data_IF_056204780175
#
_entry.id   IF_056204780175
#
_cell.length_a   1.000
_cell.length_b   1.000
_cell.length_c   1.000
_cell.angle_alpha   90.00
_cell.angle_beta   90.00
_cell.angle_gamma   90.00
#
_symmetry.space_group_name_H-M   'P 1'
#
loop_
_entity.id
_entity.type
_entity.pdbx_description
1 polymer ?
#
# COMPACT_ATOMS: atom_id res chain seq x y z
N UNK A 1 -7.90 19.83 -19.06
CA UNK A 1 -7.88 19.79 -20.37
C UNK A 1 -8.63 19.12 -21.38
N UNK A 2 -9.07 17.61 -20.55
CA UNK A 2 -10.09 16.54 -21.68
C UNK A 2 -11.52 17.13 -21.00
N UNK A 3 -11.93 17.95 -19.82
CA UNK A 3 -13.17 18.39 -19.23
C UNK A 3 -13.53 19.58 -20.55
N UNK A 4 -12.18 19.91 -20.95
CA UNK A 4 -12.24 22.02 -21.66
C UNK A 4 -12.84 21.37 -23.37
N UNK A 5 -12.11 20.34 -23.49
CA UNK A 5 -12.13 19.72 -24.66
C UNK A 5 -13.39 19.55 -25.75
N UNK A 6 -14.00 18.69 -24.30
CA UNK A 6 -15.61 18.16 -23.94
C UNK A 6 -16.87 19.09 -24.67
N UNK A 7 -16.66 20.28 -23.52
CA UNK A 7 -17.70 21.27 -23.29
C UNK A 7 -17.53 22.75 -24.23
N UNK A 8 -16.76 22.66 -25.34
CA UNK A 8 -16.11 23.84 -25.91
C UNK A 8 -16.32 24.89 -25.35
N UNK A 9 -16.12 25.00 -24.01
CA UNK A 9 -15.90 26.09 -23.00
C UNK A 9 -14.94 26.76 -23.79
N UNK A 10 -14.95 28.54 -23.50
CA UNK A 10 -14.03 29.34 -23.40
C UNK A 10 -13.20 29.93 -22.11
N UNK A 11 -13.67 29.46 -20.97
CA UNK A 11 -12.89 29.18 -19.82
C UNK A 11 -12.86 28.28 -19.41
N UNK A 12 -11.97 28.07 -18.74
CA UNK A 12 -11.29 26.52 -18.07
C UNK A 12 -13.30 25.36 -17.04
N UNK A 13 -12.87 24.23 -17.39
CA UNK A 13 -14.12 23.61 -16.74
C UNK A 13 -13.35 22.83 -15.28
N UNK A 14 -12.40 23.32 -15.24
CA UNK A 14 -11.96 22.16 -14.02
C UNK A 14 -10.71 23.39 -13.55
N UNK A 15 -10.78 22.82 -12.11
CA UNK A 15 -9.55 24.06 -11.35
C UNK A 15 -8.62 22.69 -10.50
N UNK A 16 -7.73 22.79 -10.12
CA UNK A 16 -6.72 22.06 -9.30
C UNK A 16 -6.71 22.75 -7.87
N UNK A 17 -6.85 22.86 -7.25
CA UNK A 17 -6.54 23.64 -5.47
C UNK A 17 -5.62 22.70 -4.78
N UNK A 18 -4.50 23.17 -5.01
CA UNK A 18 -3.28 22.30 -3.92
C UNK A 18 -2.97 23.91 -2.64
N UNK A 19 -2.49 23.18 -1.58
CA UNK A 19 -2.80 24.09 -0.45
C UNK A 19 -0.92 24.05 -0.34
N UNK A 20 -0.24 23.83 -0.90
CA UNK A 20 1.21 23.87 -1.11
C UNK A 20 1.39 25.03 -1.94
N UNK A 21 3.21 25.42 -2.40
CA UNK A 21 3.70 26.51 -3.26
C UNK A 21 4.12 25.41 -3.99
N UNK A 22 4.14 24.27 -4.51
CA UNK A 22 4.63 23.40 -5.54
C UNK A 22 3.29 22.01 -6.05
N UNK A 23 4.00 21.57 -6.83
CA UNK A 23 2.82 20.25 -7.24
C UNK A 23 3.51 19.30 -6.30
N UNK A 24 2.95 17.70 -6.31
CA UNK A 24 3.31 16.81 -5.77
C UNK A 24 3.90 16.63 -4.41
N UNK A 25 2.98 17.74 -3.49
CA UNK A 25 3.46 17.68 -2.06
C UNK A 25 4.24 16.17 -1.17
N UNK A 26 3.94 15.79 -1.51
CA UNK A 26 4.21 14.08 -1.17
C UNK A 26 5.79 13.70 -1.60
N UNK A 27 5.83 13.70 -2.91
CA UNK A 27 7.02 13.98 -3.57
C UNK A 27 7.94 14.95 -3.19
N UNK A 28 7.52 15.96 -2.67
CA UNK A 28 8.63 17.03 -2.18
C UNK A 28 9.30 16.87 -1.41
N UNK A 29 8.18 16.11 -0.67
CA UNK A 29 8.50 16.11 1.17
C UNK A 29 9.63 14.55 1.09
N UNK A 30 9.99 13.86 0.08
CA UNK A 30 11.08 12.76 0.04
C UNK A 30 12.17 13.19 0.21
N UNK A 31 13.05 12.50 1.23
CA UNK A 31 14.31 12.76 1.48
C UNK A 31 14.97 12.83 -0.32
N UNK A 32 15.84 14.00 -0.06
CA UNK A 32 16.80 14.00 -1.38
C UNK A 32 17.17 12.91 -2.04
N UNK A 33 17.51 12.97 -2.90
CA UNK A 33 17.90 11.33 -3.97
C UNK A 33 17.35 10.57 -3.71
N UNK A 34 15.80 10.15 -3.04
CA UNK A 34 15.00 9.17 -2.90
C UNK A 34 15.10 8.65 -4.04
N UNK A 35 15.18 7.15 -4.54
CA UNK A 35 15.04 6.47 -5.38
C UNK A 35 12.93 6.25 -5.30
N UNK A 36 12.45 6.54 -5.74
CA UNK A 36 11.13 6.18 -6.49
C UNK A 36 10.46 5.22 -7.51
N UNK A 37 10.23 4.12 -7.21
CA UNK A 37 9.84 3.05 -7.91
C UNK A 37 8.08 2.94 -8.26
N UNK A 38 8.24 2.65 -10.03
CA UNK A 38 6.95 2.48 -10.49
C UNK A 38 6.16 1.55 -10.35
N UNK A 39 6.00 1.16 -9.65
CA UNK A 39 4.73 0.47 -9.03
C UNK A 39 3.42 0.57 -9.07
N UNK A 40 2.98 -0.53 -9.38
CA UNK A 40 3.14 -1.76 -9.89
C UNK A 40 4.08 -1.85 -11.56
N UNK A 41 4.84 -2.77 -11.63
CA UNK A 41 5.39 -2.64 -13.49
C UNK A 41 5.18 -2.71 -14.15
N UNK A 42 3.92 -3.87 -14.24
CA UNK A 42 2.81 -4.09 -15.36
C UNK A 42 1.88 -3.49 -15.76
N UNK A 43 0.73 -2.50 -14.50
CA UNK A 43 0.14 -1.69 -15.02
C UNK A 43 0.64 -0.64 -16.12
N UNK A 44 0.05 -0.10 -16.86
CA UNK A 44 0.08 0.93 -17.79
C UNK A 44 -0.39 1.84 -17.54
N UNK A 45 0.03 2.88 -17.93
CA UNK A 45 -0.99 4.73 -17.25
C UNK A 45 -1.40 4.88 -18.32
N UNK A 46 -3.13 5.36 -18.13
CA UNK A 46 -3.83 6.02 -19.15
C UNK A 46 -3.91 7.17 -18.65
N UNK A 47 -2.93 8.41 -17.81
CA UNK A 47 -2.74 9.52 -18.06
C UNK A 47 -1.75 9.65 -19.15
N UNK A 48 -1.73 11.33 -19.85
CA UNK A 48 -1.30 11.78 -20.28
C UNK A 48 0.44 12.28 -19.88
N UNK A 49 0.04 12.26 -18.61
CA UNK A 49 1.37 12.38 -17.58
C UNK A 49 2.06 11.12 -17.84
N UNK A 50 3.30 11.29 -17.80
CA UNK A 50 4.41 9.86 -17.71
C UNK A 50 4.75 9.63 -16.52
N UNK A 51 4.95 8.43 -15.70
CA UNK A 51 5.84 7.74 -14.60
C UNK A 51 6.67 6.73 -14.62
N UNK A 52 7.77 6.82 -14.90
CA UNK A 52 8.96 6.47 -14.85
C UNK A 52 9.88 6.30 -12.85
N UNK A 53 10.25 5.13 -12.86
CA UNK A 53 11.09 4.92 -11.75
C UNK A 53 12.24 6.06 -11.89
N UNK A 54 12.79 6.63 -11.01
CA UNK A 54 13.68 7.48 -11.00
C UNK A 54 14.28 8.17 -9.77
N UNK A 55 15.55 8.97 -9.16
CA UNK A 55 15.17 9.57 -7.54
C UNK A 55 13.89 10.92 -8.03
N UNK A 56 13.66 11.51 -6.55
CA UNK A 56 12.67 12.23 -6.66
C UNK A 56 13.25 13.21 -7.38
N UNK A 57 14.53 14.07 -7.96
CA UNK A 57 14.01 15.37 -8.43
C UNK A 57 13.71 14.94 -10.40
N UNK A 58 14.14 13.69 -10.51
CA UNK A 58 14.09 13.45 -12.00
C UNK A 58 12.70 13.47 -12.25
N UNK A 59 12.05 12.87 -10.94
CA UNK A 59 10.49 12.69 -11.16
C UNK A 59 9.50 14.05 -11.68
N UNK A 60 9.93 14.68 -9.89
CA UNK A 60 9.45 16.32 -9.91
C UNK A 60 9.88 17.02 -11.24
N UNK A 61 11.20 17.26 -11.69
CA UNK A 61 11.54 18.17 -12.64
C UNK A 61 10.49 17.34 -14.04
N UNK A 62 10.38 16.13 -13.87
CA UNK A 62 9.53 16.15 -15.49
C UNK A 62 8.31 16.26 -15.53
N UNK A 63 7.52 15.68 -14.20
CA UNK A 63 6.50 16.81 -14.10
C UNK A 63 5.96 17.95 -14.06
N UNK A 64 6.53 18.79 -13.81
CA UNK A 64 6.24 20.25 -13.72
C UNK A 64 6.73 20.85 -15.09
N UNK A 65 7.67 20.10 -16.49
CA UNK A 65 7.48 20.28 -17.53
C UNK A 65 6.23 19.98 -18.61
N UNK A 66 5.61 18.74 -18.13
CA UNK A 66 4.65 18.04 -18.16
C UNK A 66 3.08 19.02 -18.16
N UNK A 67 3.54 19.28 -16.50
CA UNK A 67 2.61 20.61 -16.60
C UNK A 67 2.33 21.70 -16.87
N UNK A 68 3.41 22.04 -17.28
CA UNK A 68 3.79 23.39 -17.84
C UNK A 68 3.62 23.74 -19.31
N UNK A 69 3.53 22.25 -20.15
CA UNK A 69 3.12 21.84 -21.10
C UNK A 69 1.64 21.77 -21.79
N UNK A 70 0.83 21.06 -20.55
CA UNK A 70 -0.68 20.87 -20.72
C UNK A 70 -1.21 21.93 -20.24
N UNK A 71 -0.96 22.60 -19.38
CA UNK A 71 -1.41 24.33 -19.14
C UNK A 71 -2.32 23.95 -18.35
N UNK A 72 -2.33 23.10 -17.61
CA UNK A 72 -3.59 22.90 -16.23
C UNK A 72 -3.62 23.53 -15.43
N UNK A 73 -5.27 24.22 -14.88
CA UNK A 73 -5.48 24.90 -14.23
C UNK A 73 -5.14 24.91 -12.71
N UNK A 74 -4.25 25.49 -12.44
CA UNK A 74 -3.56 25.18 -10.92
C UNK A 74 -3.59 26.47 -9.82
N UNK A 75 -4.46 26.04 -9.00
CA UNK A 75 -4.19 27.52 -8.40
C UNK A 75 -3.43 26.92 -6.68
N UNK A 76 -2.01 27.28 -6.31
CA UNK A 76 -0.89 26.98 -5.48
C UNK A 76 -1.79 27.90 -4.30
N UNK A 77 -0.92 27.47 -3.08
CA UNK A 77 -1.50 28.02 -1.33
C UNK A 77 -3.02 28.49 -1.25
N UNK A 78 -3.38 27.01 -1.92
CA UNK A 78 -4.91 27.47 -2.05
C UNK A 78 -5.68 25.76 -0.66
N UNK A 79 -5.50 26.42 0.21
CA UNK A 79 -6.00 25.46 1.39
C UNK A 79 -7.60 24.92 1.34
N UNK A 80 -8.07 24.01 1.38
CA UNK A 80 -9.42 24.14 1.40
C UNK A 80 -9.96 24.04 2.67
N UNK A 81 -10.71 24.29 3.54
CA UNK A 81 -11.23 24.51 4.32
C UNK A 81 -12.41 23.52 4.88
N UNK A 82 -13.29 23.45 3.88
CA UNK A 82 -14.77 22.49 3.86
C UNK A 82 -15.18 22.65 2.31
N UNK A 83 -16.01 21.56 2.19
CA UNK A 83 -16.85 21.17 1.14
C UNK A 83 -18.30 20.70 1.68
N UNK A 84 -19.23 21.67 1.29
CA UNK A 84 -20.56 21.43 1.53
C UNK A 84 -21.44 21.40 -0.01
N UNK A 85 -22.63 20.68 -0.08
CA UNK A 85 -23.19 20.44 -1.15
C UNK A 85 -23.44 18.97 -1.81
N UNK A 86 -23.76 18.68 -3.01
CA UNK A 86 -23.41 17.52 -3.31
C UNK A 86 -23.43 17.78 -5.11
N UNK A 87 -23.52 16.64 -6.08
CA UNK A 87 -23.44 16.98 -6.96
C UNK A 87 -24.40 17.98 -7.90
N UNK A 88 -23.71 18.49 -8.80
CA UNK A 88 -24.66 20.02 -9.49
C UNK A 88 -24.34 21.40 -8.76
N UNK A 89 -23.95 21.08 -6.80
CA UNK A 89 -23.87 22.34 -6.74
C UNK A 89 -23.14 22.29 -5.28
N UNK A 90 -21.74 22.07 -5.39
CA UNK A 90 -20.98 22.14 -4.68
C UNK A 90 -20.61 23.77 -4.00
N UNK A 91 -19.94 23.59 -3.24
CA UNK A 91 -19.66 25.19 -2.24
C UNK A 91 -17.88 24.42 -1.38
N UNK A 92 -16.97 25.01 -2.11
CA UNK A 92 -15.79 24.33 -1.10
C UNK A 92 -15.21 25.91 -1.03
N UNK A 93 -15.06 26.08 0.50
CA UNK A 93 -14.64 27.37 1.26
C UNK A 93 -12.75 26.81 1.00
N UNK A 94 -12.21 28.35 0.86
CA UNK A 94 -11.13 28.34 1.52
C UNK A 94 -10.17 28.85 2.88
N UNK A 95 -9.30 28.99 2.84
CA UNK A 95 -8.87 29.94 4.21
C UNK A 95 -8.78 31.37 3.72
N UNK A 96 -8.60 31.50 2.85
CA UNK A 96 -8.77 32.96 2.11
C UNK A 96 -9.76 33.27 2.32
N UNK A 97 -10.79 33.06 3.03
CA UNK A 97 -12.50 33.25 3.06
C UNK A 97 -13.60 33.15 1.65
N UNK A 98 -12.71 32.66 0.60
CA UNK A 98 -13.16 32.73 -0.70
C UNK A 98 -13.65 31.23 -0.67
N UNK A 99 -15.04 31.22 -1.83
CA UNK A 99 -15.81 30.03 -2.32
C UNK A 99 -15.78 29.69 -3.32
N UNK A 100 -15.71 28.33 -4.02
CA UNK A 100 -15.57 27.97 -5.51
C UNK A 100 -16.82 27.28 -5.53
N UNK A 101 -17.86 27.48 -7.02
CA UNK A 101 -18.71 26.75 -6.82
C UNK A 101 -18.35 25.19 -7.85
N UNK A 102 -18.77 24.16 -7.04
CA UNK A 102 -18.38 23.16 -8.35
C UNK A 102 -19.42 22.18 -8.58
N UNK A 103 -19.49 21.71 -9.69
CA UNK A 103 -20.79 20.45 -10.27
C UNK A 103 -20.23 19.22 -9.78
N UNK A 104 -18.89 19.22 -9.58
CA UNK A 104 -18.32 17.43 -9.14
C UNK A 104 -17.15 18.03 -8.33
N UNK A 105 -16.73 16.96 -7.53
CA UNK A 105 -15.19 17.16 -6.20
C UNK A 105 -14.35 15.97 -6.14
N UNK A 106 -13.33 16.52 -6.57
CA UNK A 106 -12.47 15.34 -6.69
C UNK A 106 -11.56 15.24 -5.34
N UNK A 107 -11.08 14.10 -4.52
CA UNK A 107 -10.30 14.39 -3.37
C UNK A 107 -9.14 13.63 -4.13
N UNK A 108 -7.74 14.45 -3.33
CA UNK A 108 -6.74 13.77 -4.07
C UNK A 108 -6.03 14.08 -3.23
N UNK A 109 -6.21 14.27 -2.10
CA UNK A 109 -5.75 15.11 -0.51
C UNK A 109 -3.88 13.90 -0.19
N UNK A 110 -4.45 12.40 -0.30
CA UNK A 110 -3.62 11.59 -0.01
C UNK A 110 -3.58 11.54 1.89
N UNK A 111 -2.78 10.84 2.31
CA UNK A 111 -2.62 11.10 3.84
C UNK A 111 -1.21 11.43 4.76
N UNK A 112 -0.03 12.06 3.99
CA UNK A 112 1.06 12.34 4.49
C UNK A 112 0.72 13.96 5.42
N UNK A 113 -0.32 14.56 4.77
CA UNK A 113 -0.66 15.72 5.66
C UNK A 113 -0.64 15.75 7.23
N UNK A 114 -1.16 14.35 7.64
CA UNK A 114 -0.87 14.11 9.28
C UNK A 114 -0.09 12.99 9.60
N UNK A 115 1.50 13.29 9.84
CA UNK A 115 2.28 12.56 10.34
C UNK A 115 1.53 12.06 11.50
N UNK A 116 1.96 10.65 12.04
CA UNK A 116 1.51 9.95 13.26
C UNK A 116 2.43 10.73 14.81
N UNK A 117 2.27 11.14 15.57
CA UNK A 117 3.11 11.83 16.56
C UNK A 117 3.75 10.67 17.42
N UNK A 118 4.66 10.94 18.06
CA UNK A 118 5.24 10.02 18.94
C UNK A 118 4.34 9.64 20.52
N UNK A 119 3.58 10.68 20.78
CA UNK A 119 3.00 10.62 21.94
C UNK A 119 3.19 10.59 23.23
N UNK A 120 4.46 11.13 23.05
CA UNK A 120 4.88 11.00 24.32
C UNK A 120 5.58 12.37 24.59
N UNK A 121 5.48 12.98 26.14
CA UNK A 121 6.33 14.32 26.76
C UNK A 121 7.90 14.22 25.38
N UNK A 122 7.94 15.78 25.46
CA UNK A 122 8.74 16.03 24.46
C UNK A 122 9.06 16.04 23.25
N UNK A 123 7.48 15.29 22.46
CA UNK A 123 7.55 15.07 20.97
C UNK A 123 7.79 15.89 20.29
N UNK A 124 7.42 17.44 20.57
CA UNK A 124 7.57 18.77 20.03
C UNK A 124 8.94 19.57 20.19
N UNK A 125 10.12 18.93 20.71
CA UNK A 125 11.34 19.75 20.95
C UNK A 125 11.99 20.02 19.33
N UNK A 126 12.85 21.14 19.41
CA UNK A 126 13.11 21.06 18.03
C UNK A 126 13.93 20.62 17.30
N UNK A 127 14.61 19.46 17.95
CA UNK A 127 15.78 18.39 17.14
C UNK A 127 14.83 16.65 17.37
N UNK A 128 13.26 16.72 17.66
CA UNK A 128 12.36 15.86 16.83
C UNK A 128 11.70 16.16 15.72
N UNK A 129 11.78 15.29 14.64
CA UNK A 129 11.40 15.32 13.52
C UNK A 129 10.54 14.69 12.87
N UNK A 130 9.69 14.70 12.23
CA UNK A 130 8.76 13.99 11.47
C UNK A 130 9.19 13.57 9.94
N UNK A 131 10.04 14.18 9.74
CA UNK A 131 10.40 14.57 7.94
C UNK A 131 11.75 14.49 8.05
N UNK A 132 12.38 13.79 7.08
CA UNK A 132 13.69 13.89 6.92
C UNK A 132 13.78 14.41 4.93
N UNK A 133 14.63 15.58 5.02
CA UNK A 133 14.50 16.12 3.98
C UNK A 133 15.89 15.78 3.26
N UNK A 134 17.14 15.95 3.73
CA UNK A 134 18.53 15.94 3.29
C UNK A 134 19.47 14.89 4.40
N UNK A 135 19.52 13.88 4.06
CA UNK A 135 20.15 13.17 4.68
C UNK A 135 21.93 13.64 5.50
N UNK A 136 22.14 13.89 4.07
CA UNK A 136 23.24 14.38 3.81
C UNK A 136 23.88 15.99 4.72
N UNK A 137 23.14 16.76 5.21
CA UNK A 137 23.16 17.67 6.33
C UNK A 137 23.36 17.45 8.02
N UNK A 138 23.07 16.07 8.31
CA UNK A 138 23.44 15.76 9.19
C UNK A 138 24.68 14.75 9.13
N UNK A 139 25.74 15.43 10.06
CA UNK A 139 27.10 14.35 10.13
C UNK A 139 27.68 14.38 11.48
N UNK A 140 28.23 12.75 11.76
CA UNK A 140 28.74 12.38 13.27
C UNK A 140 27.99 12.41 14.47
N UNK A 141 26.56 12.60 14.29
CA UNK A 141 25.22 12.65 14.99
C UNK A 141 25.14 11.04 15.29
N UNK A 142 24.62 11.20 16.63
CA UNK A 142 24.22 9.95 17.03
C UNK A 142 22.33 10.31 16.94
N UNK A 143 21.29 9.14 16.33
CA UNK A 143 20.26 9.65 15.48
C UNK A 143 19.65 8.48 15.93
N UNK A 144 18.14 8.85 16.65
CA UNK A 144 17.17 7.57 17.27
C UNK A 144 16.26 7.75 15.46
N UNK A 145 16.24 6.78 14.77
CA UNK A 145 14.53 6.58 14.13
C UNK A 145 13.47 5.93 14.86
N UNK A 146 12.73 6.74 14.81
CA UNK A 146 11.56 5.77 15.29
C UNK A 146 10.26 5.18 14.50
N UNK A 147 10.27 4.25 14.35
CA UNK A 147 9.35 3.57 13.35
C UNK A 147 10.09 1.92 12.58
N UNK A 148 9.52 1.15 11.88
CA UNK A 148 9.84 0.06 11.31
C UNK A 148 9.12 -0.43 9.70
N UNK A 149 8.38 0.87 9.38
CA UNK A 149 8.21 0.74 7.81
C UNK A 149 8.87 1.28 6.81
N UNK A 150 8.77 1.44 5.42
CA UNK A 150 9.71 1.27 4.53
C UNK A 150 10.50 3.12 4.65
N UNK A 151 9.50 4.24 5.00
CA UNK A 151 10.56 4.91 5.29
C UNK A 151 11.30 5.35 6.19
N UNK A 152 10.85 4.48 7.60
CA UNK A 152 12.17 4.90 8.41
C UNK A 152 12.95 4.02 7.82
N UNK A 153 12.89 2.82 7.60
CA UNK A 153 14.25 1.87 7.08
C UNK A 153 15.05 2.84 5.73
N UNK A 154 14.69 3.37 5.18
CA UNK A 154 15.46 4.45 4.07
C UNK A 154 15.82 5.52 4.75
N UNK A 155 15.26 5.85 5.43
CA UNK A 155 16.04 7.23 6.73
C UNK A 155 16.95 6.45 6.98
N UNK A 156 17.03 5.37 8.55
CA UNK A 156 18.28 4.86 8.71
C UNK A 156 19.31 4.33 7.89
N UNK A 157 18.98 4.29 6.69
CA UNK A 157 19.89 3.51 5.93
C UNK A 157 20.61 4.39 5.18
N UNK A 158 19.89 5.61 4.89
CA UNK A 158 20.59 7.03 4.36
C UNK A 158 21.70 7.55 5.48
N UNK A 159 20.74 7.79 6.48
CA UNK A 159 21.50 8.42 7.70
C UNK A 159 22.92 7.45 8.33
N UNK A 160 22.67 6.19 8.10
CA UNK A 160 24.02 5.60 8.66
C UNK A 160 25.25 5.74 7.81
N UNK A 161 25.25 6.12 6.67
CA UNK A 161 26.28 6.27 5.87
C UNK A 161 27.43 7.27 6.54
N UNK A 162 26.79 8.80 7.44
CA UNK A 162 27.77 9.32 8.14
C UNK A 162 27.55 9.77 9.42
N UNK A 163 26.30 8.66 10.23
CA UNK A 163 25.81 8.78 11.70
C UNK A 163 25.84 7.84 12.07
N UNK A 164 26.02 7.80 13.99
CA UNK A 164 25.48 6.47 14.60
C UNK A 164 23.96 6.42 14.33
N UNK A 165 23.57 4.76 13.66
CA UNK A 165 21.99 5.35 14.15
C UNK A 165 21.25 4.16 14.80
N UNK A 166 20.20 4.46 15.76
CA UNK A 166 19.42 3.54 16.12
C UNK A 166 17.71 3.28 15.63
N UNK A 167 17.77 2.34 15.34
CA UNK A 167 16.21 2.50 14.59
C UNK A 167 15.57 1.42 15.95
N UNK A 168 14.36 2.26 16.17
CA UNK A 168 13.26 1.46 17.17
C UNK A 168 12.30 0.49 16.58
N UNK A 169 12.35 -0.39 16.69
CA UNK A 169 11.14 -1.39 16.48
C UNK A 169 10.11 -1.51 17.33
N UNK A 170 9.08 -1.07 17.76
CA UNK A 170 8.37 -1.92 18.85
C UNK A 170 7.54 -3.52 18.53
N UNK A 171 7.89 -4.25 17.30
CA UNK A 171 7.99 -5.81 17.23
C UNK A 171 9.49 -6.19 17.30
N UNK A 172 9.17 -7.48 17.01
CA UNK A 172 10.27 -8.49 17.12
C UNK A 172 10.84 -9.03 15.64
N UNK A 173 10.72 -8.06 14.72
CA UNK A 173 10.83 -8.05 13.10
C UNK A 173 10.23 -6.85 12.55
N UNK A 174 10.22 -6.78 11.19
CA UNK A 174 10.01 -5.86 10.13
C UNK A 174 9.11 -6.26 9.46
N UNK A 175 7.87 -6.49 10.02
CA UNK A 175 6.69 -7.66 9.43
C UNK A 175 6.27 -6.37 8.41
N UNK A 176 6.18 -5.01 8.09
CA UNK A 176 5.74 -3.85 7.49
C UNK A 176 6.41 -3.46 6.00
N UNK A 177 7.70 -4.07 6.00
CA UNK A 177 8.69 -3.47 4.99
C UNK A 177 8.32 -4.51 3.51
N UNK A 178 8.82 -4.16 2.94
CA UNK A 178 9.14 -4.49 1.42
C UNK A 178 10.31 -4.91 1.40
N UNK A 179 10.09 -5.94 0.69
CA UNK A 179 11.19 -7.31 0.86
C UNK A 179 12.70 -6.60 0.31
N UNK A 180 12.62 -5.53 -0.40
CA UNK A 180 14.31 -4.33 -0.89
C UNK A 180 14.53 -4.33 0.44
N UNK A 181 13.62 -3.45 1.34
CA UNK A 181 14.06 -2.91 2.16
C UNK A 181 14.14 -3.83 3.35
N UNK A 182 13.80 -4.75 3.50
CA UNK A 182 14.08 -5.49 4.95
C UNK A 182 15.22 -6.44 4.29
N UNK A 183 15.76 -6.65 2.93
CA UNK A 183 16.88 -7.28 3.34
C UNK A 183 17.74 -6.41 3.10
N UNK A 184 17.89 -4.84 2.94
CA UNK A 184 18.78 -4.13 2.75
C UNK A 184 19.48 -3.57 4.95
N UNK A 185 17.81 -3.31 5.33
CA UNK A 185 17.94 -3.42 6.74
C UNK A 185 18.91 -4.26 7.69
N UNK A 186 18.90 -5.54 7.32
CA UNK A 186 18.91 -6.78 8.08
C UNK A 186 20.48 -6.70 7.60
N UNK A 187 20.96 -6.70 6.53
CA UNK A 187 21.81 -6.68 5.80
C UNK A 187 23.24 -5.69 6.49
N UNK A 188 22.68 -4.58 7.00
CA UNK A 188 23.26 -3.39 7.26
C UNK A 188 23.39 -3.68 8.87
N UNK A 189 22.25 -4.44 10.00
CA UNK A 189 22.27 -4.46 11.38
C UNK A 189 23.04 -5.64 11.16
N UNK A 190 23.54 -6.49 10.51
CA UNK A 190 24.08 -7.77 10.91
C UNK A 190 25.52 -6.94 10.23
N UNK A 191 26.08 -6.32 9.80
CA UNK A 191 27.38 -5.83 9.32
C UNK A 191 28.13 -4.96 10.68
N UNK A 192 28.81 -5.08 10.99
CA UNK A 192 29.77 -4.57 12.01
C UNK A 192 30.52 -3.41 11.73
N UNK A 193 30.46 -2.80 10.53
CA UNK A 193 31.29 -2.04 9.49
C UNK A 193 29.92 -1.28 10.15
N UNK A 194 28.91 -1.02 9.80
CA UNK A 194 28.00 -0.25 9.48
C UNK A 194 27.79 0.27 10.81
N UNK A 195 27.11 1.61 10.80
CA UNK A 195 26.84 2.11 12.50
C UNK A 195 25.10 2.12 12.31
N UNK A 196 24.37 1.19 12.44
CA UNK A 196 23.48 0.96 12.07
C UNK A 196 22.99 -0.43 13.53
N UNK A 197 22.05 0.53 14.16
CA UNK A 197 21.75 -0.96 15.02
C UNK A 197 20.07 -1.09 15.48
N UNK A 198 19.56 -1.63 16.05
CA UNK A 198 18.19 -2.20 15.76
C UNK A 198 17.79 -2.59 17.16
N UNK A 199 16.96 -1.68 17.94
CA UNK A 199 15.88 -1.97 19.29
C UNK A 199 15.16 -2.66 18.70
N UNK A 200 14.72 -4.31 19.07
CA UNK A 200 13.24 -5.00 18.79
C UNK A 200 12.76 -4.47 19.79
N UNK A 201 11.31 -4.85 20.17
CA UNK A 201 10.04 -5.06 20.94
C UNK A 201 10.34 -3.86 22.13
N UNK A 202 10.70 -2.45 21.58
CA UNK A 202 10.78 -1.00 21.89
C UNK A 202 9.93 -0.30 21.48
N UNK A 203 9.59 0.64 22.46
CA UNK A 203 8.89 2.02 22.54
C UNK A 203 9.74 2.78 22.89
N UNK A 204 9.27 4.42 22.36
CA UNK A 204 9.65 5.13 23.77
C UNK A 204 8.48 5.52 24.35
N UNK A 205 8.36 6.51 25.75
CA UNK A 205 7.98 6.75 26.72
C UNK A 205 8.21 7.95 26.67
N UNK A 206 9.42 8.59 26.75
CA UNK A 206 9.43 10.01 26.92
C UNK A 206 11.09 10.66 26.11
N UNK A 207 10.70 12.10 25.81
CA UNK A 207 12.23 12.64 25.44
C UNK A 207 12.09 13.87 26.07
N UNK A 208 13.57 14.23 26.60
CA UNK A 208 14.24 15.30 27.13
C UNK A 208 14.96 16.06 26.45
N UNK A 209 15.21 17.44 26.79
CA UNK A 209 16.06 17.98 26.08
C UNK A 209 17.74 17.48 27.76
N UNK A 210 19.03 17.14 27.08
CA UNK A 210 20.08 16.66 27.45
C UNK A 210 20.44 17.69 28.43
N UNK A 211 21.07 17.62 29.63
CA UNK A 211 21.58 18.04 30.62
C UNK A 211 23.14 18.60 30.32
N UNK A 212 23.56 19.60 30.96
CA UNK A 212 25.46 19.40 30.52
C UNK A 212 25.80 18.84 30.90
N UNK A 213 26.67 18.31 29.24
CA UNK A 213 27.88 17.46 29.63
C UNK A 213 26.98 16.48 28.50
N UNK A 214 25.84 16.24 28.42
CA UNK A 214 24.79 15.46 27.69
C UNK A 214 24.75 15.69 26.20
N UNK A 215 24.42 14.54 25.45
CA UNK A 215 24.33 14.89 24.23
C UNK A 215 22.71 15.60 24.07
N UNK A 216 22.18 16.54 23.20
CA UNK A 216 21.00 17.23 23.32
C UNK A 216 19.78 17.47 23.71
N UNK A 217 19.69 15.30 23.47
CA UNK A 217 18.36 15.20 23.65
C UNK A 217 18.62 13.42 24.62
N UNK A 218 17.75 13.26 25.59
CA UNK A 218 17.67 11.68 25.88
C UNK A 218 16.25 10.98 25.62
N UNK A 219 15.97 9.90 25.26
CA UNK A 219 14.97 9.33 24.92
C UNK A 219 15.16 8.32 25.87
N UNK A 220 14.08 8.32 26.43
CA UNK A 220 12.91 7.09 27.56
C UNK A 220 12.85 6.05 27.20
N UNK A 221 12.91 4.69 26.55
CA UNK A 221 12.84 3.57 25.95
C UNK A 221 11.88 2.53 27.01
N UNK A 222 11.41 1.66 26.59
CA UNK A 222 10.72 0.95 27.22
C UNK A 222 11.07 -0.37 26.10
N UNK A 223 12.02 -1.30 26.88
CA UNK A 223 12.41 -2.60 26.39
C UNK A 223 11.96 -3.81 27.34
N UNK A 224 12.18 -4.97 26.58
CA UNK A 224 11.69 -6.27 27.39
C UNK A 224 12.89 -6.82 28.21
N UNK A 225 13.56 -5.55 28.69
CA UNK A 225 14.53 -5.80 29.73
C UNK A 225 14.04 -4.82 30.94
N UNK A 226 13.54 -3.56 30.97
CA UNK A 226 13.03 -2.65 31.42
C UNK A 226 13.84 -1.45 30.92
N UNK A 227 13.22 -0.21 31.38
CA UNK A 227 13.61 0.64 31.15
C UNK A 227 14.77 1.52 30.94
N UNK A 228 15.41 1.84 29.85
CA UNK A 228 16.83 2.27 29.39
C UNK A 228 16.15 3.74 28.63
N UNK A 229 17.64 4.24 29.10
CA UNK A 229 17.72 5.88 28.30
C UNK A 229 18.76 5.89 27.10
N UNK A 230 18.52 6.31 25.88
CA UNK A 230 19.33 6.54 24.72
C UNK A 230 19.24 7.93 24.95
N UNK A 231 20.72 8.51 24.57
CA UNK A 231 21.00 10.00 24.43
C UNK A 231 21.23 10.00 23.13
N UNK A 232 20.67 11.11 22.44
CA UNK A 232 20.82 11.49 21.55
C UNK A 232 21.15 12.54 20.73
N UNK A 233 21.53 13.31 19.23
CA UNK A 233 21.51 14.56 18.79
C UNK A 233 20.06 15.01 18.34
N UNK A 234 19.48 13.76 18.02
CA UNK A 234 17.98 14.04 17.28
C UNK A 234 17.57 12.88 17.11
N UNK A 235 15.86 12.89 16.36
CA UNK A 235 14.87 12.16 16.78
C UNK A 235 14.31 12.32 15.80
N UNK A 236 14.16 11.41 14.83
CA UNK A 236 13.29 11.05 13.45
C UNK A 236 12.26 10.09 13.44
N UNK A 237 11.14 10.49 13.64
CA UNK A 237 10.21 9.90 13.83
C UNK A 237 9.55 9.41 12.75
N UNK A 238 9.10 8.29 12.01
CA UNK A 238 8.66 8.08 10.72
C UNK A 238 7.25 6.42 11.01
N UNK A 239 6.30 7.14 11.77
CA UNK A 239 5.22 6.51 12.27
C UNK A 239 4.19 6.23 11.32
N UNK A 240 4.28 6.48 9.98
CA UNK A 240 2.99 6.49 9.01
C UNK A 240 2.37 7.46 9.19
N UNK A 241 1.36 7.86 8.26
CA UNK A 241 0.66 8.96 8.48
C UNK A 241 -1.00 8.51 9.26
N UNK A 242 -1.67 9.55 9.81
CA UNK A 242 -3.32 9.04 10.01
C UNK A 242 -4.20 9.96 9.05
N UNK A 243 -5.13 9.50 8.16
CA UNK A 243 -5.91 9.74 7.51
C UNK A 243 -6.49 11.06 7.80
N UNK A 244 -6.61 12.00 7.25
CA UNK A 244 -7.52 13.52 7.54
C UNK A 244 -8.95 13.31 7.67
N UNK A 245 -9.58 12.43 8.74
CA UNK A 245 -10.43 11.79 9.02
C UNK A 245 -11.35 12.96 9.07
N UNK A 246 -11.17 13.57 10.08
CA UNK A 246 -12.09 15.04 10.52
C UNK A 246 -12.13 15.69 9.60
N UNK A 247 -11.08 16.35 8.12
CA UNK A 247 -11.95 16.47 7.60
C UNK A 247 -12.84 16.09 6.65
N UNK A 248 -12.44 14.93 6.18
CA UNK A 248 -13.01 14.23 5.35
C UNK A 248 -14.61 13.80 5.84
N UNK A 249 -15.07 13.48 6.97
CA UNK A 249 -16.18 13.64 7.82
C UNK A 249 -16.53 14.79 7.51
N UNK A 250 -16.32 16.18 7.89
CA UNK A 250 -16.99 17.24 7.83
C UNK A 250 -17.25 17.89 6.05
N UNK A 251 -16.97 16.99 5.30
CA UNK A 251 -17.28 16.88 3.72
C UNK A 251 -18.47 15.88 3.86
N UNK A 252 -19.17 15.36 4.75
CA UNK A 252 -20.23 14.68 4.82
C UNK A 252 -20.21 12.87 4.57
N UNK A 253 -18.42 12.68 4.32
CA UNK A 253 -18.13 11.38 3.91
C UNK A 253 -18.23 10.31 5.14
N UNK A 254 -18.91 9.23 5.07
CA UNK A 254 -18.80 8.44 5.91
C UNK A 254 -17.63 7.60 5.82
N UNK A 255 -17.40 6.64 6.95
CA UNK A 255 -16.81 5.65 6.90
C UNK A 255 -16.98 4.14 8.17
N UNK A 256 -17.12 2.90 7.55
CA UNK A 256 -17.28 2.14 7.64
C UNK A 256 -17.19 1.53 9.40
N UNK A 257 -16.27 1.99 10.21
CA UNK A 257 -15.63 1.91 11.60
C UNK A 257 -15.08 2.81 11.74
N UNK A 258 -14.86 2.84 13.19
CA UNK A 258 -14.18 4.04 13.96
C UNK A 258 -13.08 3.93 14.35
N UNK A 259 -12.03 2.66 14.00
CA UNK A 259 -10.81 2.26 13.77
C UNK A 259 -10.16 3.70 12.82
N UNK A 260 -8.66 4.36 13.52
CA UNK A 260 -8.74 5.46 12.91
C UNK A 260 -7.50 5.35 11.51
N UNK A 261 -7.62 3.88 11.09
CA UNK A 261 -7.14 3.64 9.88
C UNK A 261 -8.34 2.85 9.02
N UNK A 262 -9.49 2.92 9.14
CA UNK A 262 -10.52 2.78 8.52
C UNK A 262 -10.15 3.78 6.96
N UNK A 263 -10.76 3.43 6.01
CA UNK A 263 -10.81 3.78 4.56
C UNK A 263 -12.52 4.43 3.87
N UNK A 264 -12.96 5.62 3.54
CA UNK A 264 -14.14 5.68 3.36
C UNK A 264 -14.57 4.41 2.43
N UNK A 265 -15.88 4.49 2.25
CA UNK A 265 -16.99 3.64 1.50
C UNK A 265 -16.69 3.97 0.18
N UNK A 266 -16.55 3.36 -0.87
CA UNK A 266 -16.55 4.13 -2.10
C UNK A 266 -17.20 3.09 -3.16
N UNK A 267 -17.85 3.40 -4.07
CA UNK A 267 -18.11 3.11 -4.96
C UNK A 267 -17.09 2.56 -6.37
N UNK A 268 -17.21 1.33 -6.80
CA UNK A 268 -16.13 1.26 -8.30
C UNK A 268 -15.70 2.27 -9.02
N UNK A 269 -16.77 3.04 -9.20
CA UNK A 269 -16.08 4.41 -9.80
C UNK A 269 -15.62 5.75 -8.75
N UNK A 270 -15.05 5.21 -7.79
CA UNK A 270 -14.63 6.26 -6.82
C UNK A 270 -15.33 6.67 -5.66
N UNK A 271 -16.68 7.36 -5.79
CA UNK A 271 -17.63 7.91 -5.49
C UNK A 271 -18.17 7.87 -4.10
N UNK A 272 -18.11 8.67 -3.40
CA UNK A 272 -18.58 8.34 -1.81
C UNK A 272 -19.86 8.38 -1.53
N UNK A 273 -20.38 8.10 -0.54
CA UNK A 273 -21.79 8.30 -0.39
C UNK A 273 -22.03 9.84 -0.22
N UNK A 274 -21.52 10.69 -0.76
CA UNK A 274 -22.09 12.18 -1.25
C UNK A 274 -21.95 11.89 -2.66
N UNK A 275 -23.37 11.86 -3.17
CA UNK A 275 -23.16 11.84 -4.70
C UNK A 275 -22.46 13.51 -5.24
N UNK A 276 -21.03 13.23 -6.62
CA UNK A 276 -20.65 13.84 -6.76
C UNK A 276 -19.15 14.17 -6.26
N UNK A 277 -19.17 13.16 -5.58
CA UNK A 277 -17.53 13.73 -4.51
C UNK A 277 -17.15 12.49 -4.32
N UNK A 278 -15.83 12.40 -4.91
CA UNK A 278 -14.81 11.26 -5.42
C UNK A 278 -13.57 11.50 -4.61
N UNK A 279 -13.17 10.06 -4.16
CA UNK A 279 -11.85 9.93 -3.42
C UNK A 279 -11.12 8.85 -4.20
N UNK A 280 -9.91 9.76 -4.29
CA UNK A 280 -8.73 8.67 -5.00
C UNK A 280 -6.99 9.09 -4.63
N UNK A 281 -6.61 7.85 -4.89
CA UNK A 281 -5.23 7.61 -4.49
C UNK A 281 -4.96 7.41 -2.70
N UNK A 282 -4.18 7.50 -2.33
CA UNK A 282 -3.97 6.82 -0.78
C UNK A 282 -5.05 6.95 0.38
N UNK A 283 -5.66 8.27 -0.05
CA UNK A 283 -6.73 7.99 1.01
C UNK A 283 -8.24 7.22 0.63
N UNK A 284 -8.37 6.44 -0.60
CA UNK A 284 -8.95 5.51 -0.94
C UNK A 284 -8.61 4.06 -0.79
N UNK A 285 -7.62 3.89 -0.10
CA UNK A 285 -6.85 2.94 -0.23
C UNK A 285 -5.83 2.28 -1.22
N UNK A 286 -5.35 3.25 -2.04
CA UNK A 286 -4.27 3.16 -2.97
C UNK A 286 -2.74 4.10 -2.80
N UNK A 287 -1.71 3.63 -2.08
CA UNK A 287 -1.02 4.09 -1.95
C UNK A 287 0.13 4.33 -2.80
N UNK A 288 0.15 3.77 -4.04
CA UNK A 288 0.90 3.27 -5.58
C UNK A 288 0.83 4.48 -6.24
N UNK A 289 1.98 5.60 -6.66
CA UNK A 289 1.68 6.52 -7.83
C UNK A 289 0.82 6.26 -8.93
N UNK A 290 1.16 5.32 -9.17
CA UNK A 290 0.70 4.75 -10.95
C UNK A 290 -0.80 4.45 -10.59
N UNK A 291 -1.51 3.72 -9.88
CA UNK A 291 -2.54 3.46 -9.22
C UNK A 291 -3.67 4.90 -9.26
N UNK A 292 -2.96 5.56 -8.42
CA UNK A 292 -3.96 6.96 -8.16
C UNK A 292 -4.04 7.95 -9.46
N UNK A 293 -2.89 7.78 -10.47
CA UNK A 293 -2.82 8.86 -11.71
C UNK A 293 -3.84 7.89 -12.75
N UNK A 294 -3.96 6.87 -12.59
CA UNK A 294 -4.62 5.76 -13.32
C UNK A 294 -6.12 6.43 -12.79
N UNK A 295 -6.57 6.42 -11.41
CA UNK A 295 -7.90 6.68 -10.91
C UNK A 295 -8.26 7.83 -11.38
N UNK A 296 -7.26 8.74 -10.81
CA UNK A 296 -7.56 10.31 -11.45
C UNK A 296 -8.10 10.64 -12.85
N UNK A 297 -7.31 9.69 -13.97
CA UNK A 297 -7.49 9.44 -15.40
C UNK A 297 -9.07 8.97 -15.21
N UNK A 298 -9.42 8.10 -14.47
CA UNK A 298 -11.28 7.01 -14.51
C UNK A 298 -11.77 7.88 -14.07
N UNK A 299 -12.17 8.63 -12.81
CA UNK A 299 -12.60 9.72 -12.52
C UNK A 299 -13.24 10.62 -13.20
N UNK A 300 -12.38 11.19 -13.98
CA UNK A 300 -13.12 12.16 -14.91
C UNK A 300 -13.50 11.37 -16.40
N UNK A 301 -13.49 10.64 -16.83
CA UNK A 301 -13.98 9.58 -17.69
C UNK A 301 -15.47 9.14 -17.31
N UNK A 302 -15.26 8.85 -15.20
CA UNK A 302 -16.89 8.46 -14.48
C UNK A 302 -17.96 9.98 -14.74
N UNK A 303 -17.27 11.33 -14.55
CA UNK A 303 -17.64 12.33 -14.35
C UNK A 303 -18.20 12.97 -15.98
N UNK A 304 -17.27 12.21 -16.58
CA UNK A 304 -18.11 12.67 -18.35
C UNK A 304 -18.74 11.61 -18.90
N UNK A 305 -19.69 10.71 -18.49
CA UNK A 305 -20.47 9.81 -18.24
C UNK A 305 -20.00 8.16 -19.22
N UNK A 306 -18.77 8.63 -19.31
CA UNK A 306 -17.99 7.16 -19.97
C UNK A 306 -17.63 6.22 -18.98
N UNK A 307 -18.33 4.99 -18.83
CA UNK A 307 -17.94 4.11 -18.33
C UNK A 307 -17.22 2.88 -18.93
N UNK A 308 -15.95 2.94 -18.22
CA UNK A 308 -14.65 2.68 -18.79
C UNK A 308 -14.52 1.68 -17.85
N UNK A 309 -13.89 0.17 -17.84
CA UNK A 309 -12.88 -0.76 -16.91
C UNK A 309 -12.04 -0.15 -16.13
N UNK A 310 -11.82 0.18 -14.98
CA UNK A 310 -11.04 0.28 -14.10
C UNK A 310 -10.09 -0.74 -14.49
N UNK A 311 -8.93 0.60 -14.46
CA UNK A 311 -6.81 0.07 -14.85
C UNK A 311 -6.78 -1.31 -14.10
N UNK A 312 -7.50 -1.36 -13.24
CA UNK A 312 -6.46 -3.32 -12.87
C UNK A 312 -7.78 -4.07 -13.63
N UNK A 313 -8.20 -4.03 -14.28
CA UNK A 313 -9.18 -5.08 -14.95
C UNK A 313 -8.75 -6.05 -15.73
N UNK A 314 -7.70 -5.22 -16.61
CA UNK A 314 -6.58 -6.52 -17.11
C UNK A 314 -6.03 -7.54 -16.48
N UNK A 315 -5.37 -6.90 -15.45
CA UNK A 315 -4.33 -7.75 -14.30
C UNK A 315 -5.48 -8.71 -13.81
N UNK A 316 -6.51 -8.48 -13.37
CA UNK A 316 -7.60 -9.84 -12.78
C UNK A 316 -8.23 -10.05 -13.81
N UNK A 317 -8.18 -9.69 -15.04
CA UNK A 317 -8.48 -11.11 -16.21
C UNK A 317 -7.68 -11.78 -16.15
N UNK A 318 -6.03 -11.95 -16.32
CA UNK A 318 -4.89 -12.52 -16.67
C UNK A 318 -4.72 -13.48 -15.24
N UNK A 319 -5.25 -13.29 -14.35
CA UNK A 319 -5.43 -13.94 -13.00
C UNK A 319 -6.55 -14.91 -12.77
N UNK A 320 -7.65 -14.70 -13.10
CA UNK A 320 -8.89 -15.14 -13.56
C UNK A 320 -8.37 -16.07 -14.88
N UNK A 321 -7.97 -15.92 -15.56
CA UNK A 321 -8.06 -16.56 -17.12
C UNK A 321 -7.98 -18.78 -16.60
N UNK A 322 -7.58 -19.03 -15.78
CA UNK A 322 -7.40 -20.34 -15.39
C UNK A 322 -8.59 -21.10 -15.05
N UNK A 323 -9.61 -20.56 -14.56
CA UNK A 323 -10.86 -20.52 -13.93
C UNK A 323 -11.58 -21.49 -14.74
N UNK A 324 -12.15 -22.99 -14.21
CA UNK A 324 -12.96 -24.10 -15.34
C UNK A 324 -14.22 -22.65 -15.48
N UNK A 325 -14.56 -21.55 -15.39
CA UNK A 325 -16.14 -21.19 -15.51
C UNK A 325 -15.59 -19.23 -16.25
N UNK A 326 -16.33 -19.15 -16.94
CA UNK A 326 -16.33 -18.22 -17.83
C UNK A 326 -17.42 -17.13 -16.90
N UNK A 327 -16.95 -16.09 -16.44
CA UNK A 327 -17.67 -15.16 -15.81
C UNK A 327 -17.07 -13.63 -16.07
N UNK A 328 -17.65 -12.18 -15.66
CA UNK A 328 -17.01 -11.39 -15.70
C UNK A 328 -16.11 -10.86 -14.90
N UNK A 329 -14.96 -10.07 -14.58
CA UNK A 329 -14.30 -9.87 -13.22
C UNK A 329 -14.98 -9.99 -12.18
N UNK A 330 -15.60 -8.74 -12.33
CA UNK A 330 -16.28 -7.99 -11.30
C UNK A 330 -17.40 -9.38 -10.41
N UNK A 331 -18.11 -9.89 -10.85
CA UNK A 331 -18.98 -11.25 -10.72
C UNK A 331 -17.70 -12.26 -10.36
N UNK A 332 -16.94 -12.30 -10.61
CA UNK A 332 -15.21 -13.09 -9.83
C UNK A 332 -15.33 -12.34 -8.52
N UNK A 333 -14.92 -11.33 -8.59
CA UNK A 333 -14.82 -10.48 -7.50
C UNK A 333 -15.74 -10.27 -6.21
N UNK A 334 -17.00 -10.18 -6.81
CA UNK A 334 -18.08 -10.68 -5.60
C UNK A 334 -18.16 -12.20 -5.11
N UNK A 335 -18.13 -12.80 -6.14
CA UNK A 335 -17.88 -14.26 -5.56
C UNK A 335 -17.46 -14.76 -4.65
N UNK A 336 -15.98 -14.47 -4.97
CA UNK A 336 -14.49 -14.61 -4.15
C UNK A 336 -15.10 -13.80 -2.53
N UNK A 337 -15.43 -12.99 -2.91
CA UNK A 337 -15.49 -11.98 -1.67
C UNK A 337 -16.53 -12.66 -0.33
N UNK A 338 -17.81 -13.08 -1.51
CA UNK A 338 -18.79 -13.24 -0.46
C UNK A 338 -18.80 -14.67 -0.01
N UNK A 339 -17.56 -15.70 -1.04
CA UNK A 339 -17.24 -17.08 -0.17
C UNK A 339 -16.72 -17.18 0.69
N UNK A 340 -15.29 -15.91 1.03
CA UNK A 340 -14.60 -16.22 2.03
C UNK A 340 -15.00 -15.09 3.12
N UNK A 341 -15.61 -15.85 4.51
CA UNK A 341 -16.12 -14.91 5.69
C UNK A 341 -14.71 -13.44 5.92
N UNK A 342 -13.85 -13.67 6.10
CA UNK A 342 -12.39 -13.05 6.51
C UNK A 342 -11.91 -12.16 5.26
N UNK A 343 -12.83 -12.09 3.95
CA UNK A 343 -12.80 -10.83 3.01
C UNK A 343 -14.00 -10.35 3.14
N UNK A 344 -15.07 -10.50 3.51
CA UNK A 344 -16.46 -9.90 3.27
C UNK A 344 -16.41 -8.43 4.66
N UNK A 345 -15.41 -8.18 5.32
CA UNK A 345 -15.04 -6.92 5.84
C UNK A 345 -14.43 -6.06 4.87
N UNK A 346 -13.29 -6.33 3.77
CA UNK A 346 -13.25 -5.64 2.77
C UNK A 346 -14.12 -4.79 1.92
N UNK A 347 -13.37 -3.62 1.70
CA UNK A 347 -14.71 -3.18 1.13
C UNK A 347 -14.03 -3.48 -0.79
N UNK A 348 -14.93 -3.02 -1.70
CA UNK A 348 -14.27 -3.83 -2.76
C UNK A 348 -12.96 -3.36 -3.46
N UNK A 349 -12.33 -2.43 -3.05
CA UNK A 349 -11.23 -1.60 -3.63
C UNK A 349 -10.25 -2.56 -2.90
N UNK A 350 -9.99 -2.79 -2.13
CA UNK A 350 -9.24 -3.24 -1.02
C UNK A 350 -9.30 -5.14 -1.38
N UNK A 351 -9.97 -5.26 -1.61
CA UNK A 351 -10.61 -6.53 -1.79
C UNK A 351 -9.99 -7.07 -3.34
N UNK A 352 -9.55 -6.50 -4.58
CA UNK A 352 -9.29 -6.43 -5.63
C UNK A 352 -8.12 -6.13 -5.67
N UNK A 353 -7.56 -5.20 -4.99
CA UNK A 353 -6.11 -5.13 -4.93
C UNK A 353 -5.48 -6.45 -3.78
N UNK A 354 -6.21 -6.51 -2.54
CA UNK A 354 -5.84 -8.12 -2.37
C UNK A 354 -5.66 -9.45 -3.19
N UNK A 355 -6.32 -9.56 -4.24
CA UNK A 355 -6.72 -10.43 -5.59
C UNK A 355 -5.20 -10.19 -6.27
N UNK A 356 -5.09 -8.86 -6.81
CA UNK A 356 -4.29 -8.62 -7.67
C UNK A 356 -2.51 -8.72 -6.96
N UNK A 357 -2.34 -8.76 -5.98
CA UNK A 357 -1.34 -9.02 -5.14
C UNK A 357 -1.41 -10.88 -4.83
N UNK A 358 -2.03 -11.36 -4.67
CA UNK A 358 -2.30 -12.96 -4.43
C UNK A 358 -2.00 -13.42 -6.32
N UNK A 359 -1.95 -14.89 -5.50
CA UNK A 359 -2.04 -16.06 -6.84
C UNK A 359 -3.36 -16.76 -7.15
N UNK A 360 -3.92 -17.08 -8.03
CA UNK A 360 -4.49 -18.00 -7.84
C UNK A 360 -4.68 -19.67 -8.13
N UNK A 361 -4.62 -20.29 -7.68
CA UNK A 361 -4.11 -21.72 -8.15
C UNK A 361 -5.43 -22.54 -8.11
N UNK A 362 -5.50 -23.38 -9.25
CA UNK A 362 -6.43 -24.43 -9.58
C UNK A 362 -6.70 -25.84 -9.86
N UNK A 363 -6.85 -26.64 -9.29
CA UNK A 363 -6.60 -27.70 -9.64
C UNK A 363 -7.27 -28.76 -10.25
N UNK A 364 -7.21 -29.71 -11.38
CA UNK A 364 -7.67 -30.36 -12.22
C UNK A 364 -7.58 -31.53 -12.13
N UNK A 365 -8.67 -32.51 -12.68
CA UNK A 365 -8.57 -34.22 -12.37
C UNK A 365 -7.53 -34.26 -13.40
N UNK A 366 -6.68 -35.37 -13.65
CA UNK A 366 -5.50 -35.68 -14.72
C UNK A 366 -6.69 -35.90 -15.87
N UNK A 367 -6.53 -35.37 -17.07
CA UNK A 367 -7.32 -35.84 -18.19
C UNK A 367 -7.61 -34.24 -19.65
N UNK A 368 -8.37 -34.27 -20.41
CA UNK A 368 -8.27 -33.57 -21.57
C UNK A 368 -8.73 -31.70 -20.39
N UNK A 369 -9.08 -31.74 -20.05
CA UNK A 369 -9.40 -30.39 -19.24
C UNK A 369 -7.95 -30.05 -18.46
N UNK A 370 -7.61 -30.62 -17.75
CA UNK A 370 -5.84 -30.15 -17.22
C UNK A 370 -5.05 -29.65 -18.57
N UNK A 371 -4.82 -30.90 -19.47
CA UNK A 371 -4.13 -30.61 -20.50
C UNK A 371 -4.12 -29.25 -20.89
N UNK A 372 -5.66 -28.76 -21.73
CA UNK A 372 -6.24 -27.43 -21.87
C UNK A 372 -6.05 -26.54 -21.39
N UNK A 373 -6.12 -26.68 -19.41
CA UNK A 373 -5.89 -25.30 -18.76
C UNK A 373 -4.84 -25.23 -19.01
N UNK A 374 -3.39 -26.24 -19.22
CA UNK A 374 -2.16 -26.15 -18.78
C UNK A 374 -1.50 -25.69 -20.34
N UNK A 375 -2.56 -25.49 -21.63
CA UNK A 375 -1.83 -25.29 -22.88
C UNK A 375 -2.17 -23.52 -22.78
N UNK A 376 -3.31 -22.78 -21.88
CA UNK A 376 -3.80 -22.26 -21.84
C UNK A 376 -2.91 -21.28 -20.85
N UNK A 377 -2.54 -21.79 -19.83
CA UNK A 377 -1.43 -20.75 -18.85
C UNK A 377 -0.14 -20.58 -19.71
N UNK A 378 0.31 -21.49 -20.33
CA UNK A 378 1.41 -21.51 -20.87
C UNK A 378 1.64 -20.87 -22.22
N UNK A 379 0.46 -20.66 -22.39
CA UNK A 379 0.45 -19.55 -24.39
C UNK A 379 0.11 -17.77 -23.58
N UNK A 380 -1.02 -17.76 -22.27
CA UNK A 380 -0.55 -16.55 -21.28
C UNK A 380 1.17 -15.95 -20.75
N UNK A 381 1.90 -16.75 -20.47
CA UNK A 381 2.92 -16.76 -19.95
C UNK A 381 3.98 -16.16 -21.19
N UNK A 382 3.90 -17.13 -22.48
CA UNK A 382 4.30 -16.38 -23.22
C UNK A 382 4.63 -15.33 -23.68
N UNK A 383 2.65 -14.86 -23.78
CA UNK A 383 2.50 -13.45 -24.51
C UNK A 383 2.69 -12.68 -23.55
N UNK A 384 2.88 -12.79 -22.18
CA UNK A 384 3.47 -11.85 -20.74
C UNK A 384 4.88 -11.93 -20.68
N UNK A 385 5.60 -12.59 -21.34
CA UNK A 385 7.20 -12.81 -21.11
C UNK A 385 7.94 -11.95 -21.97
N UNK A 386 7.60 -10.85 -22.70
CA UNK A 386 8.01 -9.90 -23.11
C UNK A 386 7.46 -8.44 -21.96
N UNK A 387 6.97 -8.40 -20.95
CA UNK A 387 6.84 -7.12 -19.99
C UNK A 387 7.79 -7.12 -19.25
N UNK A 388 8.06 -5.99 -18.57
CA UNK A 388 9.44 -5.93 -17.50
C UNK A 388 9.01 -6.62 -16.40
N UNK A 389 7.66 -6.56 -15.54
CA UNK A 389 7.33 -7.37 -14.84
C UNK A 389 5.85 -8.09 -15.26
N UNK A 390 6.12 -9.56 -15.09
CA UNK A 390 5.05 -10.23 -15.98
C UNK A 390 3.89 -10.46 -14.54
N UNK A 391 2.52 -10.08 -14.95
CA UNK A 391 1.31 -9.97 -14.36
C UNK A 391 1.15 -11.55 -13.31
N UNK A 392 0.82 -11.61 -12.36
CA UNK A 392 0.58 -13.02 -11.92
C UNK A 392 -0.86 -14.05 -12.78
N UNK A 393 -0.58 -14.72 -12.71
CA UNK A 393 -1.61 -15.63 -13.31
C UNK A 393 -2.28 -16.71 -12.66
N UNK A 394 -2.86 -17.08 -13.14
CA UNK A 394 -3.92 -18.24 -12.62
C UNK A 394 -2.42 -19.76 -12.67
N UNK A 395 -2.35 -20.04 -11.57
CA UNK A 395 -1.20 -21.30 -11.49
C UNK A 395 -2.34 -22.56 -11.63
N UNK A 396 -2.54 -23.62 -12.51
CA UNK A 396 -3.03 -24.93 -12.77
C UNK A 396 -1.71 -25.97 -12.34
N UNK A 397 -2.44 -26.52 -11.38
CA UNK A 397 -1.74 -28.27 -10.53
C UNK A 397 -3.07 -29.14 -10.79
N UNK A 398 -2.66 -30.32 -10.51
CA UNK A 398 -3.47 -31.61 -10.83
C UNK A 398 -3.94 -31.49 -9.26
N UNK A 399 -5.19 -32.38 -9.57
CA UNK A 399 -5.38 -33.11 -8.20
C UNK A 399 -4.85 -34.14 -7.69
N UNK A 400 -4.65 -34.01 -6.23
CA UNK A 400 -3.43 -34.63 -5.77
C UNK A 400 -1.78 -33.88 -5.49
N UNK A 401 -1.60 -32.83 -6.05
CA UNK A 401 -0.59 -32.40 -6.52
C UNK A 401 -0.45 -32.10 -4.69
N UNK A 402 0.67 -31.80 -4.57
CA UNK A 402 1.26 -30.80 -3.19
C UNK A 402 1.12 -29.25 -3.59
N UNK A 403 0.65 -28.59 -2.69
CA UNK A 403 1.00 -26.78 -2.83
C UNK A 403 1.85 -26.87 -2.06
N UNK A 404 2.23 -27.24 -0.95
CA UNK A 404 3.38 -27.05 -0.37
C UNK A 404 3.90 -28.13 0.41
N UNK A 405 5.18 -27.98 0.48
CA UNK A 405 5.60 -29.55 1.26
C UNK A 405 6.24 -29.57 2.83
N UNK A 406 6.29 -30.38 3.77
CA UNK A 406 7.18 -30.02 4.98
C UNK A 406 8.42 -29.53 5.19
N UNK A 407 8.67 -28.49 5.88
CA UNK A 407 9.82 -28.14 6.08
C UNK A 407 10.34 -27.04 4.76
N UNK A 408 9.49 -26.69 4.20
CA UNK A 408 9.36 -25.19 3.05
C UNK A 408 9.39 -23.69 4.34
N UNK A 409 10.23 -23.06 3.87
CA UNK A 409 9.67 -21.56 4.66
C UNK A 409 8.42 -21.11 3.74
N UNK A 410 7.43 -20.81 4.03
CA UNK A 410 6.52 -20.15 4.13
C UNK A 410 6.41 -18.98 3.48
N UNK A 411 6.26 -17.62 2.56
CA UNK A 411 6.10 -16.25 2.76
C UNK A 411 3.90 -16.27 2.14
N UNK A 412 3.49 -16.99 2.14
CA UNK A 412 1.97 -17.02 1.93
C UNK A 412 1.54 -17.36 2.89
N UNK A 413 0.02 -17.38 2.77
CA UNK A 413 -1.48 -18.44 3.22
C UNK A 413 -2.50 -18.45 2.22
N UNK A 414 -3.30 -19.17 2.33
CA UNK A 414 -4.06 -19.63 1.50
C UNK A 414 -5.35 -19.97 1.98
N UNK A 415 -6.22 -19.58 1.04
CA UNK A 415 -7.76 -19.36 1.39
C UNK A 415 -8.50 -20.54 0.12
N UNK A 416 -9.27 -21.61 0.33
CA UNK A 416 -10.23 -21.87 -0.11
C UNK A 416 -11.55 -21.68 -0.49
N UNK A 417 -11.39 -20.96 -2.15
CA UNK A 417 -12.51 -20.23 -2.56
C UNK A 417 -13.49 -22.01 -3.08
N UNK A 418 -12.67 -22.52 -3.49
CA UNK A 418 -13.72 -24.30 -3.92
C UNK A 418 -12.83 -25.16 -3.32
N UNK A 419 -13.48 -25.72 -3.02
CA UNK A 419 -13.12 -27.90 -3.38
C UNK A 419 -12.19 -27.94 -1.92
N UNK A 420 -11.67 -29.08 -2.00
CA UNK A 420 -10.94 -29.45 -0.58
C UNK A 420 -9.59 -29.22 -0.56
N UNK A 421 -9.01 -29.02 0.47
CA UNK A 421 -7.69 -28.95 0.49
C UNK A 421 -7.58 -30.01 1.78
N UNK A 422 -6.08 -31.34 1.11
CA UNK A 422 -5.81 -32.22 2.67
C UNK A 422 -4.44 -31.79 3.26
N UNK A 423 -4.47 -31.26 4.54
CA UNK A 423 -3.41 -31.44 5.41
C UNK A 423 -2.78 -33.08 5.50
N UNK A 424 -1.69 -33.46 5.50
CA UNK A 424 -0.91 -34.37 5.97
C UNK A 424 0.50 -34.25 6.87
N UNK A 425 0.55 -34.36 8.00
CA UNK A 425 1.34 -34.22 8.87
C UNK A 425 1.93 -35.45 9.63
N UNK A 426 3.40 -35.44 10.27
CA UNK A 426 3.86 -36.90 10.56
C UNK A 426 4.29 -36.57 11.81
N UNK A 427 3.57 -36.82 12.91
CA UNK A 427 3.95 -37.01 14.36
C UNK A 427 3.99 -38.21 14.65
N UNK A 428 4.85 -37.64 16.05
CA UNK A 428 5.00 -38.97 17.09
C UNK A 428 4.10 -39.81 17.34
N UNK A 429 3.39 -39.88 17.17
CA UNK A 429 1.76 -40.83 17.18
C UNK A 429 1.43 -41.39 16.08
N UNK A 430 1.80 -40.98 14.77
CA UNK A 430 1.79 -41.46 13.02
C UNK A 430 1.58 -40.36 12.34
N UNK A 431 1.08 -40.81 11.23
CA UNK A 431 -0.01 -39.77 10.32
C UNK A 431 -0.85 -38.96 10.64
N UNK A 432 -1.22 -38.12 10.60
CA UNK A 432 -2.21 -37.17 11.20
C UNK A 432 -3.09 -36.25 10.02
N UNK A 433 -4.21 -36.86 9.04
CA UNK A 433 -4.61 -36.39 8.02
C UNK A 433 -5.58 -35.14 8.49
N UNK A 434 -5.93 -34.19 7.97
CA UNK A 434 -7.15 -33.13 8.42
C UNK A 434 -7.71 -32.57 6.91
N UNK A 435 -8.65 -32.38 7.06
CA UNK A 435 -9.36 -31.94 5.46
C UNK A 435 -9.92 -30.57 5.58
N UNK A 436 -9.59 -29.35 4.89
CA UNK A 436 -9.57 -28.60 5.19
C UNK A 436 -11.12 -28.00 3.71
N UNK A 437 -11.55 -26.99 3.61
CA UNK A 437 -13.00 -26.94 2.96
C UNK A 437 -13.36 -25.68 2.56
N UNK A 438 -14.32 -25.15 1.66
CA UNK A 438 -14.48 -23.93 1.55
C UNK A 438 -14.54 -22.99 2.15
N UNK A 439 -13.76 -21.91 2.03
CA UNK A 439 -14.07 -20.82 3.25
C UNK A 439 -13.07 -20.31 4.63
N UNK A 440 -12.25 -21.80 4.27
CA UNK A 440 -10.81 -21.81 5.29
C UNK A 440 -10.14 -21.41 5.06
N UNK A 441 -8.91 -21.68 5.65
CA UNK A 441 -6.86 -21.09 5.30
C UNK A 441 -6.59 -22.19 5.87
N UNK A 442 -5.22 -22.06 5.53
CA UNK A 442 -4.26 -22.71 5.66
C UNK A 442 -3.08 -22.17 5.37
N UNK A 443 -1.78 -22.42 6.32
CA UNK A 443 -0.31 -22.18 5.59
C UNK A 443 -0.06 -20.74 6.37
N UNK A 444 -1.05 -20.04 7.58
CA UNK A 444 -0.76 -18.57 8.28
C UNK A 444 0.41 -19.21 9.32
N UNK A 445 0.15 -20.70 10.11
CA UNK A 445 1.22 -21.12 10.84
C UNK A 445 2.99 -20.46 10.78
N UNK A 446 3.21 -20.75 10.02
CA UNK A 446 4.75 -20.55 9.07
C UNK A 446 4.57 -19.11 8.88
N UNK A 447 3.94 -18.47 8.57
CA UNK A 447 3.64 -16.88 8.66
C UNK A 447 4.15 -16.36 9.79
N UNK A 448 3.45 -16.67 10.53
CA UNK A 448 2.96 -16.04 12.14
C UNK A 448 4.21 -16.46 13.12
N UNK A 449 5.02 -17.86 13.16
CA UNK A 449 5.79 -18.38 13.82
C UNK A 449 7.38 -18.07 13.49
N UNK A 450 7.52 -17.74 12.01
CA UNK A 450 8.86 -18.09 10.80
C UNK A 450 9.39 -18.92 11.00
N UNK A 451 8.18 -20.34 11.48
CA UNK A 451 8.75 -21.53 11.29
C UNK A 451 8.90 -22.61 9.89
N UNK A 452 9.93 -23.43 9.27
CA UNK A 452 9.12 -24.11 8.44
C UNK A 452 7.29 -24.86 8.41
N UNK A 453 7.27 -24.97 7.12
CA UNK A 453 5.73 -25.69 7.35
C UNK A 453 6.19 -27.18 7.72
N UNK A 454 4.95 -27.17 8.68
CA UNK A 454 4.89 -28.50 9.41
C UNK A 454 4.15 -29.84 8.87
N UNK A 455 3.82 -29.60 7.43
CA UNK A 455 2.65 -30.60 6.88
C UNK A 455 2.91 -30.24 5.37
N UNK A 456 2.74 -31.39 4.73
CA UNK A 456 1.62 -31.25 3.51
C UNK A 456 0.85 -31.16 2.97
N UNK A 457 0.46 -29.83 2.03
CA UNK A 457 -0.93 -29.78 1.40
C UNK A 457 -0.87 -30.30 0.42
N UNK A 458 -1.99 -30.63 -0.10
CA UNK A 458 -2.58 -31.22 -1.22
C UNK A 458 -3.91 -30.92 -1.75
N UNK A 459 -3.65 -30.44 -3.02
CA UNK A 459 -5.10 -30.18 -3.24
C UNK A 459 -5.65 -31.32 -4.13
N UNK A 460 -7.17 -31.26 -3.74
CA UNK A 460 -8.65 -32.02 -3.99
C UNK A 460 -8.89 -31.72 -5.31
N UNK A 461 -9.68 -32.26 -5.80
CA UNK A 461 -10.15 -31.90 -7.17
C UNK A 461 -11.13 -30.87 -7.29
N UNK A 462 -11.21 -29.86 -8.21
CA UNK A 462 -11.89 -28.54 -8.79
C UNK A 462 -11.11 -27.66 -7.73
N UNK A 463 -10.49 -27.95 -6.72
CA UNK A 463 -9.99 -26.53 -5.85
C UNK A 463 -9.49 -25.54 -6.66
N UNK A 464 -9.71 -24.20 -5.97
CA UNK A 464 -9.76 -22.92 -6.44
C UNK A 464 -9.45 -22.41 -4.96
N UNK A 465 -7.81 -21.95 -4.63
CA UNK A 465 -7.04 -21.48 -3.65
C UNK A 465 -7.13 -20.06 -4.32
N UNK A 466 -6.86 -19.10 -3.17
CA UNK A 466 -6.13 -17.36 -3.17
C UNK A 466 -4.77 -17.83 -2.12
N UNK A 467 -3.79 -17.80 -3.04
CA UNK A 467 -2.56 -17.18 -2.62
C UNK A 467 -1.97 -16.27 -2.16
N UNK A 468 -2.14 -16.10 -0.93
CA UNK A 468 -1.97 -14.19 -0.30
C UNK A 468 -0.45 -14.16 0.24
N UNK A 469 0.18 -13.07 -0.61
CA UNK A 469 1.59 -12.82 0.72
C UNK A 469 1.41 -11.94 1.88
N UNK A 470 2.38 -12.56 3.02
CA UNK A 470 2.10 -11.99 4.27
C UNK A 470 1.62 -10.52 4.47
N UNK A 471 2.38 -9.53 3.66
CA UNK A 471 1.81 -8.50 3.46
C UNK A 471 0.45 -7.89 3.97
N UNK A 472 -0.70 -8.99 2.67
CA UNK A 472 -2.42 -9.28 2.78
C UNK A 472 -2.36 -9.13 4.24
N UNK A 473 -2.12 -10.17 4.90
CA UNK A 473 -2.28 -10.70 6.26
C UNK A 473 -2.74 -9.20 7.37
N UNK A 474 -2.03 -8.16 6.88
CA UNK A 474 -2.13 -7.15 7.89
C UNK A 474 -3.08 -6.11 7.66
N UNK A 475 -3.86 -6.41 6.45
CA UNK A 475 -5.02 -5.50 6.16
C UNK A 475 -6.28 -6.25 6.05
N UNK A 476 -6.07 -7.07 6.69
CA UNK A 476 -6.97 -7.91 7.04
C UNK A 476 -7.46 -7.96 8.73
#
# INVERSE_FOLDING_TARGET
ARLDTKSGATAPTHILLEGFELPAKTIQRYQKGKHVMAEPGFLDLRSDMSFAEGSREQILGKWQAELDATGVNIRFGSEVTGITGARGNFSIALADGQAIRAESVVLAIGLEGNPRKLGVAGENLPRVQYQLDDPEEFSDETIVVVGAGDAAIENALALSAQNEVWILNRRDEFSRAKEGNLNAILAAISNPEHRLHCRYSTSASDVREGADGELPLVMTLDTPEGEVTQPCHRVIARLGAIPPRRFVESCGIEFPSQKRDAIPELSRHYESNVPGLYIIGSLAGYPLIKQAMNQGHDVVEFINGNFIRPADHPLLEYQFQGLPYEREVDDLIERFQSLIPMFRELNSLAFRELVIESNVIVSYPTGPEYEDARQREAALAEKLAGLPKTPRSTRIIREGESIYEPGEFGTSFFTIVDGEVTLEAETTEGKRSSTLSRGEFFGEMSLLSGRPRPDRAIAGAGCILVESPRRTMVKL
#
